data_IF_179017950988
#
_entry.id   IF_179017950988
#
_cell.length_a   1.000
_cell.length_b   1.000
_cell.length_c   1.000
_cell.angle_alpha   90.00
_cell.angle_beta   90.00
_cell.angle_gamma   90.00
#
_symmetry.space_group_name_H-M   'P 1'
#
loop_
_entity.id
_entity.type
_entity.pdbx_description
1 polymer ?
#
# COMPACT_ATOMS: atom_id res chain seq x y z
N UNK A 1 -16.02 -33.33 -23.33
CA UNK A 1 -14.56 -33.71 -23.64
C UNK A 1 -13.88 -34.58 -22.80
N UNK A 2 -13.04 -35.53 -23.08
CA UNK A 2 -12.69 -36.62 -21.81
C UNK A 2 -10.96 -36.14 -21.82
N UNK A 3 -11.15 -35.50 -20.72
CA UNK A 3 -9.66 -35.27 -20.14
C UNK A 3 -9.42 -36.72 -19.97
N UNK A 4 -8.10 -37.16 -20.45
CA UNK A 4 -7.35 -38.14 -20.15
C UNK A 4 -6.01 -37.94 -19.53
N UNK A 5 -6.11 -37.12 -18.26
CA UNK A 5 -4.90 -36.86 -18.05
C UNK A 5 -4.47 -38.08 -16.59
N UNK A 6 -2.89 -38.61 -17.03
CA UNK A 6 -2.47 -40.00 -16.06
C UNK A 6 -1.42 -39.08 -14.89
N UNK A 7 -1.75 -39.15 -13.96
CA UNK A 7 -0.97 -38.22 -13.21
C UNK A 7 -0.01 -39.61 -12.08
N UNK A 8 1.16 -39.27 -12.13
CA UNK A 8 2.35 -39.74 -11.53
C UNK A 8 2.51 -39.53 -10.17
N UNK A 9 2.09 -40.20 -8.88
CA UNK A 9 2.02 -39.82 -7.54
C UNK A 9 2.87 -41.18 -7.41
N UNK A 10 4.42 -40.75 -6.33
CA UNK A 10 5.00 -42.18 -5.68
C UNK A 10 4.94 -41.63 -4.32
N UNK A 11 4.35 -42.80 -3.44
CA UNK A 11 4.83 -42.98 -2.53
C UNK A 11 6.09 -43.52 -1.60
N UNK A 12 6.22 -43.24 -0.36
CA UNK A 12 7.71 -43.59 0.25
C UNK A 12 8.32 -44.71 0.25
N UNK A 13 7.54 -46.03 -0.30
CA UNK A 13 7.81 -47.06 -0.26
C UNK A 13 7.26 -47.88 -1.85
N UNK A 14 7.76 -47.04 -2.84
CA UNK A 14 7.93 -47.24 -4.01
C UNK A 14 6.58 -48.47 -4.91
N UNK A 15 5.42 -48.37 -4.52
CA UNK A 15 4.55 -49.60 -4.15
C UNK A 15 3.46 -49.32 -5.83
N UNK A 16 2.56 -48.02 -5.75
CA UNK A 16 1.44 -47.86 -5.97
C UNK A 16 1.28 -47.26 -7.30
N UNK A 17 0.79 -47.57 -9.11
CA UNK A 17 0.74 -46.42 -9.63
C UNK A 17 -0.88 -46.31 -10.03
N UNK A 18 -1.41 -45.04 -9.35
CA UNK A 18 -3.13 -45.57 -9.54
C UNK A 18 -3.27 -44.51 -11.01
N UNK A 19 -4.18 -44.37 -11.65
CA UNK A 19 -4.72 -43.72 -13.03
C UNK A 19 -6.21 -43.52 -12.22
N UNK A 20 -6.24 -41.93 -12.38
CA UNK A 20 -7.70 -41.58 -12.29
C UNK A 20 -7.79 -40.69 -13.31
N UNK A 21 -8.96 -41.15 -13.96
CA UNK A 21 -9.63 -40.72 -14.87
C UNK A 21 -10.63 -39.78 -14.72
N UNK A 22 -10.51 -37.97 -15.36
CA UNK A 22 -12.10 -37.58 -14.88
C UNK A 22 -13.01 -37.29 -15.74
N UNK A 23 -13.93 -36.92 -15.59
CA UNK A 23 -14.94 -36.72 -17.11
C UNK A 23 -15.70 -35.31 -16.43
N UNK A 24 -15.20 -34.16 -17.24
CA UNK A 24 -16.04 -32.80 -17.11
C UNK A 24 -16.81 -32.58 -18.18
N UNK A 25 -17.71 -31.62 -18.24
CA UNK A 25 -18.59 -31.12 -18.82
C UNK A 25 -17.35 -30.17 -19.65
N UNK A 26 -17.99 -29.68 -21.15
CA UNK A 26 -17.14 -29.21 -22.16
C UNK A 26 -16.66 -27.60 -21.96
N UNK A 27 -16.09 -26.99 -21.56
CA UNK A 27 -15.61 -25.85 -21.19
C UNK A 27 -15.78 -25.54 -19.64
N UNK A 28 -16.14 -26.35 -18.94
CA UNK A 28 -16.30 -26.13 -17.33
C UNK A 28 -14.51 -25.91 -17.21
N UNK A 29 -14.27 -25.41 -15.91
CA UNK A 29 -13.31 -25.22 -15.10
C UNK A 29 -12.92 -26.53 -14.83
N UNK A 30 -12.03 -27.40 -14.63
CA UNK A 30 -11.49 -28.47 -13.79
C UNK A 30 -10.25 -28.05 -12.59
N UNK A 31 -10.68 -27.81 -10.85
CA UNK A 31 -9.44 -28.31 -10.43
C UNK A 31 -9.60 -29.13 -9.56
N UNK A 32 -7.83 -29.63 -10.08
CA UNK A 32 -7.73 -30.95 -8.62
C UNK A 32 -6.47 -30.53 -7.76
N UNK A 33 -6.73 -30.62 -6.34
CA UNK A 33 -5.82 -30.80 -5.51
C UNK A 33 -5.61 -32.03 -5.31
N UNK A 34 -4.18 -32.23 -4.50
CA UNK A 34 -3.93 -33.38 -4.24
C UNK A 34 -3.35 -33.35 -2.23
N UNK A 35 -4.44 -33.99 -1.80
CA UNK A 35 -4.22 -33.96 0.02
C UNK A 35 -3.23 -34.52 0.82
N UNK A 36 -2.65 -34.34 1.24
CA UNK A 36 -1.78 -35.94 2.21
C UNK A 36 -2.63 -36.60 3.43
N UNK A 37 -2.24 -37.62 3.94
CA UNK A 37 -2.72 -38.02 5.20
C UNK A 37 -2.51 -36.71 6.40
N UNK A 38 -1.88 -36.00 6.16
CA UNK A 38 -1.89 -34.58 7.41
C UNK A 38 -2.56 -33.75 6.90
N UNK A 39 -3.67 -33.78 6.19
CA UNK A 39 -4.85 -32.21 5.20
C UNK A 39 -4.01 -31.47 4.63
N UNK A 40 -2.24 -31.77 4.15
CA UNK A 40 -1.90 -30.79 3.80
C UNK A 40 -1.92 -30.68 2.17
N UNK A 41 -2.18 -29.75 1.69
CA UNK A 41 -2.32 -29.36 0.19
C UNK A 41 -1.01 -29.76 -0.38
N UNK A 42 -1.03 -30.49 -1.14
CA UNK A 42 0.88 -31.25 -2.23
C UNK A 42 0.24 -30.61 -3.18
N UNK A 43 -0.28 -30.69 -4.05
CA UNK A 43 -0.40 -30.42 -5.17
C UNK A 43 -2.01 -29.23 -5.86
N UNK A 44 -1.90 -28.51 -6.69
CA UNK A 44 -3.04 -27.92 -7.33
C UNK A 44 -2.80 -27.85 -8.64
N UNK A 45 -3.97 -28.34 -9.40
CA UNK A 45 -4.00 -28.21 -11.20
C UNK A 45 -5.15 -27.43 -11.15
N UNK A 46 -4.82 -26.33 -12.18
CA UNK A 46 -6.63 -25.86 -12.57
C UNK A 46 -5.84 -25.94 -14.27
N UNK A 47 -7.50 -26.67 -14.96
CA UNK A 47 -7.36 -26.28 -16.56
C UNK A 47 -8.04 -25.03 -16.79
N UNK A 48 -8.44 -24.46 -16.01
CA UNK A 48 -9.00 -22.80 -15.74
C UNK A 48 -7.90 -22.21 -16.47
N UNK A 49 -8.46 -20.85 -17.52
CA UNK A 49 -7.72 -19.85 -17.89
C UNK A 49 -7.98 -19.12 -16.95
N UNK A 50 -6.49 -17.92 -16.61
CA UNK A 50 -6.72 -16.98 -15.50
C UNK A 50 -7.72 -15.97 -15.38
N UNK A 51 -8.32 -15.70 -16.69
CA UNK A 51 -9.65 -15.36 -17.02
C UNK A 51 -10.63 -16.07 -16.50
N UNK A 52 -11.24 -16.97 -16.21
CA UNK A 52 -11.84 -18.29 -15.79
C UNK A 52 -12.07 -17.88 -14.19
N UNK A 53 -10.55 -17.91 -13.55
CA UNK A 53 -10.23 -17.96 -12.19
C UNK A 53 -10.43 -16.67 -11.41
N UNK A 54 -9.98 -15.67 -12.48
CA UNK A 54 -10.34 -14.80 -11.81
C UNK A 54 -11.59 -13.33 -11.80
N UNK A 55 -12.53 -13.63 -12.83
CA UNK A 55 -13.79 -13.13 -13.54
C UNK A 55 -14.67 -12.85 -11.89
N UNK A 56 -14.94 -11.50 -12.35
CA UNK A 56 -15.80 -11.85 -10.97
C UNK A 56 -16.85 -12.49 -10.51
N UNK A 57 -16.94 -12.93 -9.42
CA UNK A 57 -17.59 -13.40 -8.75
C UNK A 57 -17.54 -14.84 -8.92
N UNK A 58 -16.47 -15.06 -9.28
CA UNK A 58 -15.86 -16.54 -9.40
C UNK A 58 -15.46 -16.87 -8.11
N UNK A 59 -15.95 -18.21 -7.80
CA UNK A 59 -15.61 -18.83 -6.32
C UNK A 59 -14.39 -19.94 -6.34
N UNK A 60 -13.63 -20.54 -7.76
CA UNK A 60 -13.53 -21.26 -8.06
C UNK A 60 -12.09 -21.60 -7.28
N UNK A 61 -11.33 -20.35 -7.20
CA UNK A 61 -10.89 -20.34 -6.11
C UNK A 61 -10.56 -20.24 -4.99
N UNK A 62 -11.68 -19.67 -4.28
CA UNK A 62 -12.16 -19.57 -2.83
C UNK A 62 -12.34 -20.96 -2.02
N UNK A 63 -12.99 -21.94 -3.09
CA UNK A 63 -13.72 -23.33 -2.60
C UNK A 63 -12.63 -24.12 -3.19
N UNK A 64 -11.22 -23.97 -3.74
CA UNK A 64 -10.29 -24.54 -3.90
C UNK A 64 -9.75 -24.66 -2.48
N UNK A 65 -9.59 -23.15 -1.95
CA UNK A 65 -8.49 -23.00 -1.20
C UNK A 65 -9.65 -23.14 0.63
N UNK A 66 -11.01 -23.31 0.28
CA UNK A 66 -12.07 -23.73 1.73
C UNK A 66 -11.22 -25.07 1.90
N UNK A 67 -11.01 -26.03 1.00
CA UNK A 67 -11.29 -27.41 0.67
C UNK A 67 -10.09 -27.33 1.46
N UNK A 68 -8.56 -26.85 1.44
CA UNK A 68 -7.30 -26.98 1.94
C UNK A 68 -7.27 -26.56 3.34
N UNK A 69 -8.32 -26.31 4.05
CA UNK A 69 -8.23 -25.46 5.43
C UNK A 69 -7.50 -24.11 5.52
N UNK A 70 -8.13 -23.39 4.45
CA UNK A 70 -7.54 -22.17 4.24
C UNK A 70 -8.66 -21.60 4.32
N UNK A 71 -8.54 -20.55 5.88
CA UNK A 71 -9.46 -19.24 6.06
C UNK A 71 -9.93 -18.82 4.62
N UNK A 72 -11.03 -18.68 3.98
CA UNK A 72 -11.08 -17.83 3.18
C UNK A 72 -12.68 -16.48 3.63
N UNK A 73 -12.31 -15.71 3.22
CA UNK A 73 -13.37 -14.13 3.71
C UNK A 73 -13.98 -14.02 2.07
N UNK A 74 -15.16 -14.83 1.58
CA UNK A 74 -15.79 -14.05 0.18
C UNK A 74 -16.64 -12.50 0.56
N UNK A 75 -16.79 -12.31 1.81
CA UNK A 75 -17.53 -11.03 2.03
C UNK A 75 -16.28 -10.15 2.72
N UNK A 76 -15.64 -10.17 1.47
CA UNK A 76 -15.18 -8.72 1.59
C UNK A 76 -15.29 -7.65 0.81
N UNK A 77 -16.02 -6.67 2.11
CA UNK A 77 -16.73 -5.77 1.44
C UNK A 77 -15.37 -4.43 1.34
N UNK A 78 -15.05 -3.89 0.14
CA UNK A 78 -14.35 -2.92 -0.40
C UNK A 78 -14.63 -1.31 0.64
N UNK A 79 -13.97 -0.72 1.53
CA UNK A 79 -14.57 0.31 2.39
C UNK A 79 -14.65 1.36 1.28
N UNK A 80 -15.81 2.22 1.31
CA UNK A 80 -15.50 3.44 0.05
C UNK A 80 -14.90 4.49 0.39
N UNK A 81 -14.53 5.32 -0.35
CA UNK A 81 -13.52 6.18 0.13
C UNK A 81 -13.90 7.50 1.11
N UNK A 82 -13.10 7.82 1.73
CA UNK A 82 -13.60 9.10 3.01
C UNK A 82 -12.94 9.75 2.91
N UNK A 83 -13.71 11.57 2.94
CA UNK A 83 -13.06 12.86 3.50
C UNK A 83 -11.63 12.79 4.43
N UNK A 84 -10.55 13.03 3.87
CA UNK A 84 -9.06 13.53 4.54
C UNK A 84 -8.98 14.11 5.33
N UNK A 85 -8.08 14.26 6.52
CA UNK A 85 -8.19 15.32 7.10
C UNK A 85 -6.11 15.80 7.40
N UNK A 86 -6.71 17.68 7.10
CA UNK A 86 -5.35 17.97 7.88
C UNK A 86 -4.65 18.62 8.68
N UNK A 87 -3.72 18.28 9.48
CA UNK A 87 -3.27 18.55 10.86
C UNK A 87 -1.56 19.01 10.61
N UNK A 88 -0.82 20.01 11.72
CA UNK A 88 0.03 20.59 12.10
C UNK A 88 0.17 20.32 13.00
N UNK A 89 1.86 19.95 13.36
CA UNK A 89 2.80 20.26 14.68
C UNK A 89 2.15 21.31 15.93
N UNK A 90 1.58 22.19 15.53
CA UNK A 90 1.08 23.12 16.35
C UNK A 90 -0.12 23.76 15.65
N UNK A 91 -1.36 24.27 16.22
CA UNK A 91 -2.15 24.98 15.24
C UNK A 91 -2.01 26.11 14.92
N UNK A 92 -0.88 26.12 13.97
CA UNK A 92 -0.74 27.79 13.12
C UNK A 92 0.35 26.59 11.90
N UNK A 93 0.51 26.97 10.81
CA UNK A 93 1.02 26.77 9.37
C UNK A 93 2.66 26.46 9.80
N UNK A 94 3.46 25.87 9.95
CA UNK A 94 4.34 25.79 10.13
C UNK A 94 5.76 26.84 9.47
N UNK A 95 4.92 26.96 8.09
CA UNK A 95 5.36 28.46 7.23
C UNK A 95 4.46 28.28 6.47
N UNK A 96 5.32 29.22 5.31
CA UNK A 96 3.92 29.91 4.06
C UNK A 96 3.84 29.12 3.28
N UNK A 97 2.88 28.06 3.47
CA UNK A 97 2.72 26.83 2.41
C UNK A 97 1.97 27.17 1.04
N UNK A 98 3.32 27.59 0.34
CA UNK A 98 2.88 28.15 -1.17
C UNK A 98 2.02 26.69 -1.76
N UNK A 99 1.28 27.62 -2.67
CA UNK A 99 -0.01 26.78 -3.70
C UNK A 99 -1.38 26.15 -2.48
N UNK A 100 -1.17 26.32 -1.54
CA UNK A 100 -2.36 25.30 -0.61
C UNK A 100 -3.56 26.33 -0.70
N UNK A 101 -4.52 26.07 -0.71
CA UNK A 101 -5.36 26.65 -1.27
C UNK A 101 -6.80 26.42 -0.25
N UNK A 102 -7.42 27.48 0.52
CA UNK A 102 -8.41 26.82 1.52
C UNK A 102 -10.00 27.34 0.85
N UNK A 103 -10.72 26.17 0.65
CA UNK A 103 -12.28 26.21 0.33
C UNK A 103 -12.02 26.40 -1.23
N UNK A 104 -10.97 26.05 -1.98
CA UNK A 104 -11.27 25.67 -3.34
C UNK A 104 -10.40 24.89 -3.98
N UNK A 105 -10.32 24.03 -4.84
CA UNK A 105 -9.90 22.73 -5.03
C UNK A 105 -8.82 23.04 -5.72
N UNK A 106 -7.33 22.63 -5.61
CA UNK A 106 -6.39 22.57 -6.06
C UNK A 106 -5.22 20.98 -6.28
N UNK A 107 -3.84 21.25 -6.38
CA UNK A 107 -3.29 20.17 -6.67
C UNK A 107 -3.65 19.39 -8.46
N UNK A 108 -3.29 18.43 -9.24
CA UNK A 108 -3.27 17.79 -10.11
C UNK A 108 -5.11 16.81 -10.24
N UNK A 109 -4.32 15.61 -9.43
CA UNK A 109 -5.24 14.19 -10.00
C UNK A 109 -5.09 13.25 -8.70
N UNK A 110 -6.32 13.30 -7.70
CA UNK A 110 -7.25 14.06 -7.16
C UNK A 110 -7.01 15.62 -6.79
N UNK A 111 -8.01 15.81 -7.03
CA UNK A 111 -7.76 17.39 -6.20
C UNK A 111 -7.86 17.71 -4.82
N UNK A 112 -7.49 18.29 -4.28
CA UNK A 112 -7.78 18.11 -2.81
C UNK A 112 -8.93 19.31 -2.37
N UNK A 113 -9.66 19.65 -1.46
CA UNK A 113 -10.53 20.89 -1.29
C UNK A 113 -10.31 21.18 0.46
N UNK A 114 -9.23 21.67 0.57
CA UNK A 114 -9.16 21.99 2.04
C UNK A 114 -10.27 23.01 3.12
N UNK A 115 -11.36 22.44 3.72
CA UNK A 115 -12.27 23.36 4.65
C UNK A 115 -11.71 23.25 6.17
N UNK A 116 -12.09 24.47 6.54
CA UNK A 116 -12.51 24.45 8.33
C UNK A 116 -13.71 24.48 8.39
N UNK A 117 -14.07 23.26 8.80
CA UNK A 117 -15.74 22.87 8.76
C UNK A 117 -16.61 24.36 9.73
N UNK A 118 -15.75 24.19 11.04
CA UNK A 118 -16.47 25.57 11.94
C UNK A 118 -16.02 26.39 11.19
N UNK A 119 -15.71 27.29 9.73
CA UNK A 119 -15.68 28.71 9.44
C UNK A 119 -16.23 28.43 7.99
N UNK A 120 -16.35 27.58 7.12
CA UNK A 120 -16.47 27.25 5.84
C UNK A 120 -17.80 26.27 5.81
N UNK A 121 -18.39 25.48 6.52
CA UNK A 121 -19.68 24.83 6.59
C UNK A 121 -19.18 23.50 6.08
N UNK A 122 -19.98 22.67 6.16
CA UNK A 122 -20.12 21.10 5.90
C UNK A 122 -19.05 20.90 4.62
N UNK A 123 -17.98 19.71 4.46
CA UNK A 123 -17.15 19.07 3.52
C UNK A 123 -18.55 18.95 2.28
N UNK A 124 -17.87 18.69 0.80
CA UNK A 124 -18.75 17.96 0.08
C UNK A 124 -18.21 16.64 -0.51
N UNK A 125 -18.89 16.17 -0.89
CA UNK A 125 -19.23 14.12 -0.72
C UNK A 125 -17.58 14.14 -1.71
N UNK A 126 -16.86 12.90 -1.17
CA UNK A 126 -15.83 12.19 -1.15
C UNK A 126 -15.75 11.67 -3.39
N UNK A 127 -15.30 12.08 -3.68
CA UNK A 127 -15.11 10.93 -5.39
C UNK A 127 -13.32 10.25 -5.28
N UNK A 128 -13.39 9.95 -6.23
CA UNK A 128 -11.87 9.31 -6.94
C UNK A 128 -11.41 11.13 -7.65
N UNK A 129 -11.97 11.93 -7.84
CA UNK A 129 -11.65 13.76 -8.53
C UNK A 129 -11.50 14.42 -7.58
N UNK A 130 -11.76 14.30 -6.93
CA UNK A 130 -12.09 15.45 -5.49
C UNK A 130 -12.09 15.00 -3.55
N UNK A 131 -11.27 15.16 -3.27
CA UNK A 131 -10.77 15.12 -1.79
C UNK A 131 -10.95 15.90 -1.08
N UNK A 132 -12.12 15.83 -0.04
CA UNK A 132 -12.42 17.04 0.72
C UNK A 132 -11.41 16.57 1.93
N UNK A 133 -10.78 17.33 2.43
CA UNK A 133 -9.37 17.41 3.47
C UNK A 133 -10.43 18.32 4.80
N UNK A 134 -10.72 18.28 5.86
CA UNK A 134 -10.97 18.81 7.07
C UNK A 134 -9.54 19.29 7.53
N UNK A 135 -9.73 20.47 8.22
CA UNK A 135 -8.32 20.92 8.57
C UNK A 135 -8.63 21.11 10.23
N UNK A 136 -7.43 20.34 10.90
CA UNK A 136 -8.14 19.91 12.60
C UNK A 136 -6.43 20.79 13.19
N UNK A 137 -7.33 21.16 14.24
CA UNK A 137 -6.28 21.41 15.73
C UNK A 137 -5.87 20.25 16.35
N UNK A 138 -4.91 20.01 16.94
CA UNK A 138 -4.42 19.35 18.12
C UNK A 138 -5.26 19.05 19.30
N UNK A 139 -6.54 19.84 19.58
CA UNK A 139 -7.09 19.24 20.00
C UNK A 139 -8.12 18.27 19.59
N UNK A 140 -8.44 18.91 18.37
CA UNK A 140 -9.55 18.27 17.84
C UNK A 140 -9.12 16.70 17.15
N UNK A 141 -7.77 16.23 16.93
CA UNK A 141 -7.32 14.69 17.11
C UNK A 141 -7.70 14.72 15.81
N UNK A 142 -6.69 13.67 15.26
CA UNK A 142 -7.22 12.65 14.52
C UNK A 142 -7.59 10.99 14.51
N UNK A 143 -8.62 10.60 13.67
CA UNK A 143 -9.31 9.36 14.07
C UNK A 143 -8.64 8.65 13.65
N UNK A 144 -8.56 7.31 14.70
CA UNK A 144 -8.02 6.02 13.94
C UNK A 144 -6.26 6.10 13.95
N UNK A 145 -5.44 7.65 14.09
CA UNK A 145 -4.21 7.69 13.71
C UNK A 145 -3.61 8.89 15.39
N UNK A 146 -2.50 8.34 16.05
CA UNK A 146 -2.22 8.67 17.18
C UNK A 146 -1.12 10.08 16.78
N UNK A 147 -1.79 10.95 16.22
CA UNK A 147 -1.16 12.61 15.97
C UNK A 147 -0.44 12.94 16.97
N UNK A 148 -0.69 12.60 18.52
CA UNK A 148 0.53 12.78 19.05
C UNK A 148 1.91 12.75 19.40
N UNK A 149 1.62 10.93 19.29
CA UNK A 149 2.99 10.12 18.90
C UNK A 149 3.80 10.55 17.98
N UNK A 150 3.07 11.12 16.68
CA UNK A 150 3.20 11.11 15.60
C UNK A 150 4.16 12.32 15.66
N UNK A 151 3.64 13.62 16.09
CA UNK A 151 4.15 14.64 16.07
C UNK A 151 5.27 14.70 17.41
N UNK A 152 5.04 14.56 18.48
CA UNK A 152 5.98 13.90 19.76
C UNK A 152 7.71 13.15 19.32
N UNK A 153 6.97 12.21 18.62
CA UNK A 153 8.62 11.36 17.87
C UNK A 153 9.05 12.05 16.66
N UNK A 154 8.37 12.90 16.27
CA UNK A 154 8.94 13.58 14.91
C UNK A 154 10.27 14.49 15.32
N UNK A 155 11.65 13.47 15.09
CA UNK A 155 12.32 14.66 15.08
C UNK A 155 13.16 15.79 13.69
N UNK A 156 12.62 15.76 12.99
CA UNK A 156 12.76 15.99 11.66
C UNK A 156 12.29 17.94 11.36
N UNK A 157 13.56 18.87 10.90
CA UNK A 157 12.88 20.26 11.10
C UNK A 157 11.91 20.68 10.25
N UNK A 158 11.75 20.08 9.04
CA UNK A 158 10.81 20.62 8.10
C UNK A 158 9.44 19.65 7.61
N UNK A 159 10.32 18.02 7.39
CA UNK A 159 9.35 16.83 6.61
C UNK A 159 8.59 16.24 7.71
N UNK A 160 6.82 16.10 7.74
CA UNK A 160 5.90 15.71 8.41
C UNK A 160 5.33 17.12 9.41
N UNK A 161 6.00 18.31 9.27
CA UNK A 161 5.57 18.72 10.02
C UNK A 161 4.01 19.81 10.23
N UNK A 162 3.54 19.17 8.23
CA UNK A 162 1.90 19.17 8.18
C UNK A 162 1.46 17.81 7.27
N UNK A 163 0.89 17.38 7.94
CA UNK A 163 0.48 16.08 8.08
C UNK A 163 -1.53 16.10 7.10
N UNK A 164 -1.30 15.53 5.97
CA UNK A 164 -2.28 14.89 5.48
C UNK A 164 -2.90 13.51 5.52
N UNK A 165 -4.09 13.23 6.74
CA UNK A 165 -4.32 11.49 6.76
C UNK A 165 -5.78 11.69 6.02
N UNK A 166 -5.49 10.26 5.89
CA UNK A 166 -6.89 9.76 5.03
C UNK A 166 -7.16 7.80 5.38
N UNK A 167 -8.33 8.06 6.23
CA UNK A 167 -8.99 6.81 6.51
C UNK A 167 -9.15 6.08 5.81
N UNK A 168 -9.80 5.78 4.30
CA UNK A 168 -9.70 5.31 3.07
C UNK A 168 -9.56 6.19 2.13
N UNK A 169 -8.38 6.07 1.27
CA UNK A 169 -8.00 6.65 -0.48
C UNK A 169 -7.79 5.77 -1.18
N UNK A 170 -7.75 6.45 -2.56
CA UNK A 170 -7.33 5.00 -3.57
C UNK A 170 -6.08 4.45 -3.22
N UNK A 171 -5.03 6.05 -2.72
CA UNK A 171 -3.39 5.62 -2.82
C UNK A 171 -3.12 7.03 -2.22
N UNK A 172 -2.49 7.12 -1.54
CA UNK A 172 -1.29 8.19 -1.05
C UNK A 172 0.05 8.53 -1.89
N UNK A 173 0.58 8.18 -3.22
CA UNK A 173 1.17 8.12 -3.81
C UNK A 173 0.06 9.33 -5.56
N UNK A 174 -1.11 9.07 -5.47
CA UNK A 174 -1.75 10.00 -6.92
C UNK A 174 -1.92 11.09 -6.00
N UNK A 175 -2.14 10.93 -4.13
CA UNK A 175 -2.24 12.32 -3.22
C UNK A 175 -1.24 13.16 -3.09
N UNK A 176 0.20 12.45 -3.04
CA UNK A 176 1.52 13.07 -3.09
C UNK A 176 1.93 13.75 -4.38
N UNK A 177 1.56 13.34 -5.07
CA UNK A 177 1.55 14.08 -6.49
C UNK A 177 1.01 15.15 -6.70
N UNK A 178 -0.62 14.81 -6.51
CA UNK A 178 -1.13 16.00 -6.79
C UNK A 178 -1.04 17.07 -5.88
N UNK A 179 -0.55 16.64 -4.46
CA UNK A 179 0.13 17.92 -3.62
C UNK A 179 1.22 18.19 -3.97
N UNK A 180 2.19 17.26 -4.74
CA UNK A 180 3.83 17.81 -5.13
C UNK A 180 3.19 19.27 -6.74
N UNK A 181 2.85 19.03 -7.24
CA UNK A 181 1.55 19.28 -8.50
C UNK A 181 1.63 20.62 -8.19
N UNK A 182 1.17 21.06 -6.94
CA UNK A 182 0.29 22.93 -5.94
C UNK A 182 1.60 22.67 -5.48
N UNK A 183 2.28 22.28 -4.50
CA UNK A 183 3.35 22.65 -3.45
C UNK A 183 4.44 21.96 -4.01
N UNK A 184 5.24 22.28 -4.64
CA UNK A 184 6.15 21.69 -5.17
C UNK A 184 8.00 21.65 -3.97
N UNK A 185 7.76 22.73 -3.57
CA UNK A 185 8.90 22.87 -2.84
C UNK A 185 8.50 22.49 -1.70
N UNK A 186 7.26 22.07 -0.65
CA UNK A 186 6.46 21.76 0.39
C UNK A 186 6.71 20.04 0.85
N UNK A 187 7.49 20.12 1.79
CA UNK A 187 7.46 18.42 2.08
C UNK A 187 6.52 18.17 3.00
N UNK A 188 5.64 17.66 2.84
CA UNK A 188 4.45 17.28 2.85
C UNK A 188 4.16 15.83 2.97
N UNK A 189 3.86 15.13 4.28
CA UNK A 189 3.61 13.72 4.58
C UNK A 189 1.72 13.19 4.69
N UNK A 190 1.77 12.38 3.82
CA UNK A 190 0.51 12.01 3.47
C UNK A 190 -0.02 10.30 3.94
N UNK A 191 -0.19 10.20 4.81
CA UNK A 191 -0.90 8.68 5.59
C UNK A 191 -1.80 8.41 5.38
N UNK A 192 -2.49 7.38 4.53
CA UNK A 192 -3.61 6.87 4.64
C UNK A 192 -3.25 5.35 5.79
N UNK A 193 -4.92 5.03 6.65
CA UNK A 193 -5.29 3.95 7.31
C UNK A 193 -5.17 2.34 6.58
N UNK A 194 -5.95 3.44 5.29
CA UNK A 194 -6.03 1.92 4.21
C UNK A 194 -6.16 2.37 2.51
N UNK A 195 -5.90 1.62 1.49
CA UNK A 195 -5.99 2.19 0.38
C UNK A 195 -6.94 1.24 -0.56
N UNK A 196 -7.19 1.33 -1.40
CA UNK A 196 -8.29 0.51 -1.91
C UNK A 196 -7.30 0.72 -3.18
N UNK A 197 -7.02 1.16 -4.03
CA UNK A 197 -6.09 1.32 -5.16
C UNK A 197 -4.10 1.12 -4.84
N UNK A 198 -3.76 0.63 -4.02
CA UNK A 198 -2.62 1.08 -3.46
C UNK A 198 -1.37 0.37 -4.85
N UNK A 199 -0.53 0.96 -5.23
CA UNK A 199 -0.01 0.64 -5.93
C UNK A 199 1.19 0.41 -6.22
N UNK A 200 2.18 -0.87 -7.04
CA UNK A 200 3.63 -1.08 -6.52
C UNK A 200 4.26 -0.86 -7.70
N UNK A 201 5.57 -0.84 -8.06
CA UNK A 201 6.30 -1.18 -9.24
C UNK A 201 5.36 -1.64 -10.44
N UNK A 202 6.06 -1.31 -11.75
CA UNK A 202 4.98 -1.77 -13.16
C UNK A 202 3.61 -1.61 -13.52
N UNK A 203 3.23 -0.78 -11.68
CA UNK A 203 1.87 -0.54 -11.58
C UNK A 203 0.85 -1.71 -11.24
N UNK A 204 1.78 -2.98 -10.79
CA UNK A 204 0.85 -4.24 -9.91
C UNK A 204 0.41 -3.55 -8.63
N UNK A 205 -0.57 -4.39 -8.44
CA UNK A 205 -1.57 -3.78 -7.25
C UNK A 205 -0.56 -4.13 -5.91
N UNK A 206 -0.89 -3.31 -4.97
CA UNK A 206 -0.48 -3.51 -3.80
C UNK A 206 -1.67 -3.12 -2.92
N UNK A 207 -2.08 -4.63 -2.08
CA UNK A 207 -2.96 -4.93 -0.90
C UNK A 207 -2.47 -4.52 -0.13
N UNK A 208 -3.57 -3.23 0.97
CA UNK A 208 -3.38 -2.17 1.81
C UNK A 208 -3.95 -2.53 2.91
N UNK A 209 -4.52 -3.57 3.21
CA UNK A 209 -5.63 -3.81 4.77
C UNK A 209 -5.18 -3.19 5.85
N UNK A 210 -6.03 -2.64 6.93
CA UNK A 210 -5.64 -2.02 7.77
C UNK A 210 -4.54 -2.70 8.82
N UNK A 211 -3.45 -2.58 9.42
CA UNK A 211 -2.76 -2.54 10.02
C UNK A 211 -1.52 -2.30 9.50
N UNK A 212 -0.65 -1.85 7.89
CA UNK A 212 0.13 -1.96 7.13
C UNK A 212 0.37 -0.20 7.63
N UNK A 213 1.49 0.27 7.76
CA UNK A 213 2.19 1.68 7.70
C UNK A 213 2.05 2.12 6.06
N UNK A 214 1.12 2.73 5.75
CA UNK A 214 1.44 3.43 4.59
C UNK A 214 1.51 4.99 4.59
N UNK A 215 2.27 5.93 3.95
CA UNK A 215 2.74 6.88 3.41
C UNK A 215 3.49 7.38 2.74
N UNK A 216 3.30 8.95 2.01
CA UNK A 216 4.08 9.05 0.91
C UNK A 216 4.61 10.46 1.35
N UNK A 217 5.76 10.94 1.06
CA UNK A 217 5.79 12.30 1.21
C UNK A 217 6.51 12.96 -0.12
N UNK A 218 6.59 13.88 -0.41
CA UNK A 218 7.58 14.64 -1.51
C UNK A 218 8.49 15.34 -0.84
N UNK A 219 9.53 15.12 -1.91
CA UNK A 219 10.67 16.12 -1.15
C UNK A 219 11.29 16.66 -2.72
N UNK A 220 11.63 17.32 -2.57
CA UNK A 220 12.43 18.69 -3.49
C UNK A 220 13.46 18.47 -3.56
N UNK A 221 14.46 18.08 -4.63
CA UNK A 221 15.95 17.93 -4.76
C UNK A 221 16.49 19.24 -5.02
N UNK A 222 17.27 19.98 -3.98
CA UNK A 222 18.14 21.65 -4.53
C UNK A 222 18.75 21.24 -5.81
N UNK A 223 18.67 21.92 -6.68
CA UNK A 223 19.74 22.60 -8.23
C UNK A 223 20.83 21.62 -8.41
N UNK A 224 21.67 22.34 -7.21
CA UNK A 224 22.97 22.10 -6.90
C UNK A 224 23.06 20.70 -6.41
N UNK A 225 22.60 19.78 -5.96
CA UNK A 225 22.35 18.71 -5.00
C UNK A 225 23.17 17.43 -6.11
N UNK A 226 23.98 16.89 -5.65
CA UNK A 226 24.56 15.84 -5.91
C UNK A 226 23.81 14.84 -6.90
N UNK A 227 22.02 14.79 -5.80
CA UNK A 227 20.84 13.82 -6.08
C UNK A 227 20.69 14.17 -6.76
N UNK A 228 20.45 15.55 -8.00
CA UNK A 228 20.01 15.43 -9.36
C UNK A 228 21.08 14.23 -10.51
N UNK A 229 21.94 14.23 -9.89
CA UNK A 229 22.37 13.44 -11.24
C UNK A 229 22.14 12.19 -10.71
N UNK A 230 21.56 11.68 -9.87
CA UNK A 230 21.48 10.47 -9.51
C UNK A 230 20.28 9.96 -8.70
N UNK A 231 19.32 10.57 -10.01
CA UNK A 231 18.03 10.66 -8.33
C UNK A 231 17.12 9.12 -8.40
N UNK A 232 17.76 8.20 -8.84
CA UNK A 232 18.19 6.26 -8.63
C UNK A 232 18.35 6.40 -7.40
N UNK A 233 19.12 6.98 -6.44
CA UNK A 233 19.96 6.42 -5.50
C UNK A 233 18.83 6.80 -4.25
N UNK A 234 17.64 7.77 -4.63
CA UNK A 234 16.68 8.12 -3.48
C UNK A 234 16.13 7.06 -3.23
N UNK A 235 15.70 5.65 -4.13
CA UNK A 235 14.95 5.05 -3.72
C UNK A 235 15.47 3.91 -2.67
N UNK A 236 17.04 3.84 -2.62
CA UNK A 236 17.77 2.68 -2.14
C UNK A 236 18.29 3.98 -0.32
N UNK A 237 18.24 4.96 -0.34
CA UNK A 237 18.15 5.83 0.68
C UNK A 237 16.98 5.68 1.66
N UNK A 238 15.83 5.90 0.91
CA UNK A 238 14.49 5.10 1.22
C UNK A 238 14.77 3.81 1.88
N UNK A 239 14.90 2.96 1.21
CA UNK A 239 14.96 1.30 1.44
C UNK A 239 15.48 1.27 2.95
N UNK A 240 17.13 2.08 3.27
CA UNK A 240 17.63 1.99 4.29
C UNK A 240 17.28 2.86 5.20
N UNK A 241 16.37 4.00 5.15
CA UNK A 241 15.96 4.72 6.18
C UNK A 241 15.00 4.38 7.38
N UNK A 242 14.34 3.39 5.84
CA UNK A 242 13.04 2.39 6.51
C UNK A 242 13.12 1.35 7.28
N UNK A 243 14.32 0.77 6.99
CA UNK A 243 14.62 -0.69 7.92
C UNK A 243 15.21 0.17 9.12
N UNK A 244 16.12 1.23 8.90
CA UNK A 244 16.92 1.79 10.25
C UNK A 244 15.95 2.25 10.91
N UNK A 245 14.68 2.86 10.50
CA UNK A 245 13.79 3.35 11.60
C UNK A 245 13.17 2.47 12.30
N UNK A 246 12.50 0.99 11.65
CA UNK A 246 11.84 0.33 12.16
C UNK A 246 12.65 -0.21 13.31
N UNK A 247 14.48 -0.85 12.82
CA UNK A 247 14.75 -0.97 14.40
C UNK A 247 15.62 -0.97 15.40
N UNK A 248 15.23 0.95 14.89
CA UNK A 248 14.99 2.21 16.10
C UNK A 248 14.22 1.87 16.43
N UNK A 249 12.68 1.62 16.13
CA UNK A 249 11.44 1.58 17.09
C UNK A 249 12.01 0.97 18.83
N UNK A 250 12.21 -0.08 19.00
CA UNK A 250 12.06 -0.33 20.36
C UNK A 250 13.16 -1.58 20.30
N UNK A 251 14.11 -1.61 21.48
CA UNK A 251 15.19 -2.63 21.68
C UNK A 251 15.53 -3.53 21.05
N UNK A 252 14.13 -4.58 20.89
CA UNK A 252 13.81 -6.11 20.62
C UNK A 252 13.51 -6.39 19.18
N UNK A 253 13.84 -4.56 18.43
CA UNK A 253 13.55 -4.53 16.80
C UNK A 253 15.08 -4.66 16.10
N UNK A 254 15.90 -4.15 17.04
CA UNK A 254 17.42 -4.21 16.60
C UNK A 254 17.66 -5.11 15.67
N UNK A 255 17.52 -6.32 16.05
CA UNK A 255 18.09 -7.72 15.44
C UNK A 255 16.76 -8.09 14.24
N UNK A 256 15.66 -7.38 13.91
CA UNK A 256 14.85 -7.83 13.08
C UNK A 256 15.65 -8.11 11.99
N UNK A 257 15.05 -9.98 11.38
CA UNK A 257 15.79 -9.84 10.14
C UNK A 257 15.68 -9.31 8.69
N UNK A 258 14.93 -7.89 8.71
CA UNK A 258 14.30 -7.55 7.57
C UNK A 258 15.96 -7.01 6.72
N UNK A 259 15.48 -7.42 5.00
CA UNK A 259 16.45 -7.87 4.09
C UNK A 259 15.74 -7.08 3.16
N UNK A 260 16.93 -5.73 2.41
CA UNK A 260 16.60 -5.71 1.30
C UNK A 260 16.55 -6.88 0.33
N UNK A 261 16.01 -7.06 -0.84
CA UNK A 261 15.66 -7.77 -1.96
C UNK A 261 15.86 -6.44 -3.04
N UNK A 262 16.57 -6.48 -3.56
CA UNK A 262 16.68 -5.29 -4.68
C UNK A 262 16.07 -5.54 -5.72
N UNK A 263 15.33 -3.85 -5.94
CA UNK A 263 15.67 -2.93 -6.05
C UNK A 263 14.50 -2.07 -4.63
N UNK A 264 13.33 -2.53 -4.35
CA UNK A 264 12.92 -1.73 -3.62
C UNK A 264 11.43 -2.57 -2.43
N UNK A 265 11.97 -4.12 -2.14
CA UNK A 265 11.16 -5.12 -1.28
C UNK A 265 12.36 -5.16 -0.17
N UNK A 266 11.32 -4.95 0.77
CA UNK A 266 11.41 -5.70 2.31
C UNK A 266 11.03 -6.49 2.10
N UNK A 267 11.83 -7.64 2.86
CA UNK A 267 11.80 -8.77 3.32
C UNK A 267 11.76 -9.68 4.71
N UNK A 268 11.44 -10.11 4.94
CA UNK A 268 11.45 -10.46 6.80
C UNK A 268 12.52 -12.40 6.07
N UNK A 269 13.28 -12.15 6.98
CA UNK A 269 14.37 -13.10 6.23
C UNK A 269 14.39 -13.11 4.85
N UNK A 270 14.43 -14.06 4.43
CA UNK A 270 14.58 -14.16 2.64
C UNK A 270 13.28 -14.90 2.28
N UNK A 271 11.97 -15.49 2.69
CA UNK A 271 11.36 -16.03 2.19
C UNK A 271 9.87 -14.99 2.14
N UNK A 272 9.65 -13.87 2.89
CA UNK A 272 8.38 -13.26 3.21
C UNK A 272 8.61 -11.92 2.87
N UNK A 273 8.02 -11.75 1.76
CA UNK A 273 7.66 -10.35 1.78
C UNK A 273 6.88 -9.19 2.29
N UNK A 274 7.87 -8.66 3.23
CA UNK A 274 6.70 -7.78 4.08
C UNK A 274 6.28 -5.96 3.83
N UNK A 275 7.04 -5.65 3.01
CA UNK A 275 7.00 -4.23 2.50
C UNK A 275 7.49 -4.25 1.54
N UNK A 276 7.47 -2.81 0.54
CA UNK A 276 7.22 -2.39 -0.69
C UNK A 276 7.20 -0.87 -0.81
N UNK A 277 8.52 -0.49 -1.16
CA UNK A 277 8.70 1.14 -2.11
C UNK A 277 8.77 1.59 -2.94
N UNK A 278 8.23 2.97 -3.67
CA UNK A 278 8.35 3.14 -4.63
C UNK A 278 8.73 4.80 -4.59
N UNK A 279 9.73 5.43 -5.86
CA UNK A 279 9.69 6.69 -6.00
C UNK A 279 9.32 6.95 -7.48
N UNK A 280 8.61 8.43 -7.24
CA UNK A 280 8.68 8.76 -8.70
C UNK A 280 9.19 9.98 -8.80
N UNK A 281 10.22 10.23 -9.70
CA UNK A 281 10.30 11.78 -9.73
C UNK A 281 9.99 12.47 -10.88
N UNK A 282 9.24 13.77 -10.60
CA UNK A 282 8.79 14.60 -11.86
C UNK A 282 9.94 15.93 -11.90
N UNK A 283 9.21 16.39 -12.78
CA UNK A 283 9.92 18.28 -12.95
C UNK A 283 9.00 18.98 -12.62
N UNK A 284 8.99 19.90 -12.27
CA UNK A 284 8.22 21.24 -11.70
C UNK A 284 9.19 22.03 -11.41
N UNK A 285 8.66 23.14 -12.56
CA UNK A 285 9.37 24.45 -12.75
C UNK A 285 10.95 23.98 -12.29
N UNK A 286 11.43 23.33 -13.34
CA UNK A 286 13.18 23.10 -13.54
C UNK A 286 13.49 22.76 -12.21
N UNK A 287 12.82 22.26 -11.30
CA UNK A 287 13.21 21.71 -10.16
C UNK A 287 13.15 19.69 -10.42
N UNK A 288 13.65 19.09 -9.80
CA UNK A 288 13.25 17.76 -9.47
C UNK A 288 12.61 17.73 -8.34
N UNK A 289 11.22 16.99 -8.07
CA UNK A 289 10.19 16.85 -7.01
C UNK A 289 9.97 15.57 -7.36
N UNK A 290 10.64 14.77 -5.78
CA UNK A 290 10.51 13.38 -5.97
C UNK A 290 9.72 13.24 -4.71
N UNK A 291 7.74 12.03 -5.00
CA UNK A 291 7.00 11.75 -4.51
C UNK A 291 7.89 10.20 -4.01
N UNK A 292 7.89 10.17 -2.95
CA UNK A 292 8.31 8.87 -2.03
C UNK A 292 7.28 8.34 -1.74
N UNK A 293 6.76 6.83 -1.81
CA UNK A 293 5.72 6.05 -1.02
C UNK A 293 6.16 4.75 -0.16
N UNK A 294 5.79 4.38 0.45
CA UNK A 294 6.10 3.38 1.16
C UNK A 294 4.66 2.14 1.28
N UNK A 295 5.11 0.82 1.93
CA UNK A 295 4.43 0.56 2.30
C UNK A 295 4.90 -0.95 3.04
N UNK A 296 4.31 -1.06 4.26
CA UNK A 296 5.01 -1.79 5.06
C UNK A 296 3.77 -2.92 6.14
N UNK A 297 3.89 -4.04 5.70
CA UNK A 297 2.90 -4.75 6.95
C UNK A 297 2.95 -5.33 7.96
N UNK A 298 2.87 -4.49 8.99
CA UNK A 298 3.15 -5.46 10.44
C UNK A 298 2.43 -6.41 10.87
N UNK A 299 1.40 -7.18 10.34
CA UNK A 299 0.80 -7.94 10.44
C UNK A 299 1.16 -9.02 10.27
N UNK A 300 2.51 -9.29 9.28
CA UNK A 300 3.25 -10.78 8.82
C UNK A 300 3.99 -10.90 9.48
N UNK A 301 4.43 -9.76 10.63
CA UNK A 301 5.79 -9.92 11.75
C UNK A 301 5.61 -9.96 12.95
N UNK A 302 4.63 -10.01 13.22
CA UNK A 302 3.81 -10.26 14.75
C UNK A 302 3.24 -11.61 14.79
#
# INVERSE_FOLDING_TARGET
LQVNQTFHAKDLVGGYKYSVVLYKAQDSPLLLYMENAEQLASALFSDATSEQLLRSGSTLIADAFSRLSIEITTDVTIPSLTSGYFICEYDRMPWDMEGMHFNEPFGSMPKLLLKQVKKHGPLPEVSSELLPVEVRTRTEHLPDFNDELYFKRLQTPRLGKALFYFPVCETTMEIGKSLAFAMAEEPIVVVARQQIKGVGRSRNQWLSPVGCAMFSFNYMLLPESSLNNNVGIIQHIFCVAIISGIRSLRKELENLPLKIKWPNDIYYGRMYKVGGLIVNATSVNEKTVCTLGDTISFKLIA
#
